data_IF_434368553372
#
_entry.id   IF_434368553372
#
_cell.length_a   1.000
_cell.length_b   1.000
_cell.length_c   1.000
_cell.angle_alpha   90.00
_cell.angle_beta   90.00
_cell.angle_gamma   90.00
#
_symmetry.space_group_name_H-M   'P 1'
#
loop_
_entity.id
_entity.type
_entity.pdbx_description
1 polymer ?
#
# COMPACT_ATOMS: atom_id res chain seq x y z
N UNK A 1 -30.50 -9.10 20.74
CA UNK A 1 -29.53 -9.18 19.45
C UNK A 1 -29.19 -8.02 18.79
N UNK A 2 -28.82 -7.04 19.26
CA UNK A 2 -28.29 -5.74 18.97
C UNK A 2 -26.92 -5.70 17.64
N UNK A 3 -27.46 -5.89 16.50
CA UNK A 3 -26.01 -5.47 15.45
C UNK A 3 -25.67 -4.25 15.29
N UNK A 4 -24.14 -4.77 15.91
CA UNK A 4 -23.75 -3.30 16.01
C UNK A 4 -23.17 -2.69 14.14
N UNK A 5 -23.71 -2.22 13.41
CA UNK A 5 -23.39 -2.10 12.27
C UNK A 5 -21.77 -1.23 12.67
N UNK A 6 -20.57 -1.68 12.55
CA UNK A 6 -19.65 -0.70 12.35
C UNK A 6 -19.10 -0.05 10.94
N UNK A 7 -20.08 1.09 11.49
CA UNK A 7 -19.83 2.28 10.24
C UNK A 7 -18.18 3.14 10.02
N UNK A 8 -17.45 1.88 9.41
CA UNK A 8 -16.06 2.17 9.90
C UNK A 8 -15.98 3.61 8.78
N UNK A 9 -16.15 5.26 10.11
CA UNK A 9 -15.67 6.22 9.66
C UNK A 9 -14.10 6.44 9.21
N UNK A 10 -13.55 5.87 8.13
CA UNK A 10 -12.45 6.98 8.10
C UNK A 10 -12.00 7.74 7.77
N UNK A 11 -11.05 8.21 8.68
CA UNK A 11 -10.97 10.00 8.96
C UNK A 11 -10.28 10.50 8.23
N UNK A 12 -10.38 11.76 8.17
CA UNK A 12 -10.14 12.53 6.93
C UNK A 12 -8.55 12.15 6.93
N UNK A 13 -8.07 12.67 8.37
CA UNK A 13 -6.68 12.39 8.65
C UNK A 13 -6.16 11.26 7.79
N UNK A 14 -6.78 9.71 7.83
CA UNK A 14 -6.03 8.94 6.92
C UNK A 14 -6.27 8.49 5.90
N UNK A 15 -6.72 9.67 4.92
CA UNK A 15 -6.56 9.66 3.48
C UNK A 15 -5.13 10.49 3.08
N UNK A 16 -4.45 9.50 2.17
CA UNK A 16 -3.50 9.82 1.47
C UNK A 16 -3.51 10.85 0.59
N UNK A 17 -4.03 9.90 -0.55
CA UNK A 17 -4.79 10.56 -1.63
C UNK A 17 -5.38 12.38 -1.56
N UNK A 18 -4.73 13.40 -2.51
CA UNK A 18 -5.40 14.72 -2.21
C UNK A 18 -5.25 15.07 -3.92
N UNK A 19 -4.02 14.46 -4.55
CA UNK A 19 -3.88 15.37 -6.03
C UNK A 19 -4.51 14.70 -7.36
N UNK A 20 -5.07 13.33 -7.12
CA UNK A 20 -5.46 13.15 -7.88
C UNK A 20 -4.65 12.28 -9.31
N UNK A 21 -3.62 12.75 -9.33
CA UNK A 21 -2.68 12.30 -10.17
C UNK A 21 -1.82 10.86 -9.95
N UNK A 22 -1.80 10.02 -9.03
CA UNK A 22 -1.49 8.90 -8.02
C UNK A 22 -1.26 7.67 -9.19
N UNK A 23 -2.79 7.55 -9.74
CA UNK A 23 -2.99 6.15 -10.27
C UNK A 23 -2.22 6.46 -11.63
N UNK A 24 -1.87 7.75 -12.72
CA UNK A 24 -0.91 7.98 -13.68
C UNK A 24 0.70 6.84 -13.82
N UNK A 25 0.83 6.96 -12.65
CA UNK A 25 1.99 6.38 -12.08
C UNK A 25 2.48 5.61 -12.56
N UNK A 26 1.25 4.52 -12.71
CA UNK A 26 1.58 3.39 -13.49
C UNK A 26 1.80 3.61 -14.98
N UNK A 27 1.36 4.25 -16.00
CA UNK A 27 1.93 4.21 -17.40
C UNK A 27 3.46 4.78 -17.87
N UNK A 28 4.09 5.02 -16.28
CA UNK A 28 5.77 5.04 -16.74
C UNK A 28 6.25 3.51 -17.32
N UNK A 29 5.72 2.36 -16.17
CA UNK A 29 6.13 1.23 -16.19
C UNK A 29 5.76 0.44 -16.96
N UNK A 30 4.22 0.59 -17.52
CA UNK A 30 3.11 0.07 -17.98
C UNK A 30 3.20 0.18 -19.60
N UNK A 31 2.82 -0.98 -20.56
CA UNK A 31 2.28 -1.26 -21.89
C UNK A 31 1.15 -0.92 -21.98
N UNK A 32 0.53 -1.83 -20.65
CA UNK A 32 -1.37 -1.23 -20.99
C UNK A 32 -1.46 -1.72 -19.30
N UNK A 33 -3.18 -1.24 -19.07
CA UNK A 33 -3.34 -0.89 -17.63
C UNK A 33 -4.83 -1.69 -17.92
N UNK A 34 -5.16 -2.59 -16.76
CA UNK A 34 -6.56 -2.94 -16.75
C UNK A 34 -7.13 -2.72 -15.85
N UNK A 35 -8.48 -2.01 -15.30
CA UNK A 35 -8.77 -1.88 -14.02
C UNK A 35 -10.59 -2.47 -13.93
N UNK A 36 -10.33 -3.21 -13.21
CA UNK A 36 -11.70 -4.14 -12.48
C UNK A 36 -12.36 -3.25 -11.49
N UNK A 37 -13.60 -2.96 -11.38
CA UNK A 37 -13.70 -2.41 -10.37
C UNK A 37 -15.56 -2.50 -10.29
N UNK A 38 -16.09 -2.73 -8.97
CA UNK A 38 -17.27 -3.07 -8.64
C UNK A 38 -17.56 -2.32 -7.01
N UNK A 39 -18.33 -1.27 -7.07
CA UNK A 39 -18.85 -0.72 -6.00
C UNK A 39 -19.73 -1.72 -4.78
N UNK A 40 -19.47 -1.74 -3.97
CA UNK A 40 -20.36 -2.45 -3.27
C UNK A 40 -22.08 -2.76 -2.94
N UNK A 41 -22.53 -1.12 -3.28
CA UNK A 41 -23.70 -0.99 -3.16
C UNK A 41 -24.08 -1.85 -4.98
N UNK A 42 -23.60 -1.98 -6.53
CA UNK A 42 -23.81 -1.62 -7.02
C UNK A 42 -23.42 -3.65 -7.77
N UNK A 43 -24.51 -4.02 -8.54
CA UNK A 43 -24.83 -5.48 -9.27
C UNK A 43 -23.72 -5.13 -10.69
N UNK A 44 -23.76 -3.73 -11.19
CA UNK A 44 -22.76 -3.38 -12.01
C UNK A 44 -21.63 -3.13 -11.91
N UNK A 45 -20.38 -4.10 -12.45
CA UNK A 45 -19.08 -3.36 -12.44
C UNK A 45 -18.63 -2.61 -13.69
N UNK A 46 -17.52 -2.60 -13.75
CA UNK A 46 -16.96 -1.36 -14.96
C UNK A 46 -15.32 -2.01 -14.78
N UNK A 47 -15.37 -2.74 -16.53
CA UNK A 47 -13.87 -2.41 -17.02
C UNK A 47 -12.84 -1.22 -17.43
N UNK A 48 -12.21 -0.92 -17.16
CA UNK A 48 -11.55 0.07 -17.60
C UNK A 48 -9.78 -0.30 -18.57
N UNK A 49 -10.34 0.07 -19.43
CA UNK A 49 -8.64 -0.08 -20.01
C UNK A 49 -8.02 0.94 -20.95
N UNK A 50 -6.55 0.74 -20.64
CA UNK A 50 -5.60 1.74 -21.75
C UNK A 50 -4.62 1.08 -22.30
N UNK A 51 -4.31 0.90 -23.09
CA UNK A 51 -3.36 0.54 -24.37
C UNK A 51 -2.05 1.13 -24.79
N UNK A 52 -1.52 1.84 -23.56
CA UNK A 52 -0.63 2.79 -24.26
C UNK A 52 -0.88 4.03 -24.99
N UNK A 53 -2.25 4.68 -25.36
CA UNK A 53 -2.31 5.81 -25.86
C UNK A 53 -2.94 7.26 -25.35
N UNK A 54 -3.61 7.84 -25.73
CA UNK A 54 -4.48 9.37 -25.11
C UNK A 54 -5.74 8.94 -24.92
N UNK A 55 -5.93 7.75 -24.80
CA UNK A 55 -7.68 7.25 -24.65
C UNK A 55 -7.10 6.41 -24.04
N UNK A 56 -8.72 6.48 -22.99
CA UNK A 56 -9.06 4.76 -22.58
C UNK A 56 -10.37 4.18 -23.02
N UNK A 57 -10.99 2.81 -22.83
CA UNK A 57 -11.89 2.63 -22.96
C UNK A 57 -12.67 2.00 -21.71
N UNK A 58 -14.07 1.97 -21.57
CA UNK A 58 -14.99 1.57 -20.12
C UNK A 58 -16.08 1.11 -20.78
N UNK A 59 -16.38 -0.28 -20.63
CA UNK A 59 -17.16 -1.45 -20.49
C UNK A 59 -18.41 -1.69 -19.29
N UNK A 60 -19.19 -1.65 -19.40
CA UNK A 60 -20.15 -2.48 -17.81
C UNK A 60 -19.64 -4.02 -17.96
N UNK A 61 -19.59 -4.47 -16.56
CA UNK A 61 -19.09 -5.92 -16.98
C UNK A 61 -20.07 -6.33 -15.57
N UNK A 62 -21.05 -7.54 -15.50
CA UNK A 62 -21.54 -8.00 -14.76
C UNK A 62 -20.75 -9.46 -13.76
N UNK A 63 -20.96 -9.72 -12.56
CA UNK A 63 -20.15 -10.39 -11.60
C UNK A 63 -18.83 -10.02 -11.36
N UNK A 64 -17.95 -8.98 -11.23
CA UNK A 64 -16.74 -8.96 -10.64
C UNK A 64 -16.63 -9.16 -9.19
N UNK A 65 -15.60 -8.96 -8.35
CA UNK A 65 -16.10 -8.86 -6.64
C UNK A 65 -15.96 -7.69 -5.86
N UNK A 66 -16.23 -7.34 -5.07
CA UNK A 66 -16.74 -5.95 -4.71
C UNK A 66 -14.94 -5.34 -4.43
N UNK A 67 -14.48 -3.75 -4.35
CA UNK A 67 -13.15 -3.82 -4.73
C UNK A 67 -13.31 -3.46 -6.26
N UNK A 68 -11.59 -2.74 -6.19
CA UNK A 68 -11.03 -2.87 -7.09
C UNK A 68 -9.76 -3.73 -7.57
N UNK A 69 -8.87 -4.41 -8.68
CA UNK A 69 -8.18 -4.85 -9.28
C UNK A 69 -7.46 -4.34 -10.25
N UNK A 70 -5.95 -3.90 -10.39
CA UNK A 70 -5.79 -3.74 -11.42
C UNK A 70 -4.49 -4.05 -11.32
N UNK A 71 -4.17 -4.58 -13.12
CA UNK A 71 -3.81 -5.45 -13.82
C UNK A 71 -3.05 -4.41 -14.62
N UNK A 72 -1.31 -4.69 -14.69
CA UNK A 72 -0.57 -3.63 -15.17
C UNK A 72 0.36 -4.85 -16.29
N UNK A 73 0.10 -4.82 -17.50
CA UNK A 73 1.49 -5.23 -18.12
C UNK A 73 2.47 -4.48 -18.20
N UNK A 74 3.74 -5.00 -18.28
CA UNK A 74 4.83 -4.03 -17.98
C UNK A 74 5.40 -4.13 -19.22
N UNK A 75 5.90 -2.56 -19.45
CA UNK A 75 6.99 -2.77 -20.76
C UNK A 75 8.50 -3.65 -20.30
N UNK A 76 8.35 -4.12 -21.83
CA UNK A 76 10.42 -4.75 -22.03
C UNK A 76 11.20 -3.67 -21.34
N UNK A 77 12.70 -4.74 -20.62
CA UNK A 77 13.45 -3.82 -20.35
C UNK A 77 13.57 -3.68 -18.69
N UNK A 78 14.03 -2.44 -18.39
CA UNK A 78 13.75 -2.20 -16.80
C UNK A 78 12.81 -2.38 -16.16
N UNK A 79 11.56 -2.11 -16.86
CA UNK A 79 10.29 -2.05 -15.70
C UNK A 79 9.82 -3.43 -15.71
N UNK A 80 10.46 -4.88 -16.40
CA UNK A 80 10.06 -5.58 -16.53
C UNK A 80 10.32 -6.62 -14.62
N UNK A 81 10.96 -5.56 -14.36
CA UNK A 81 11.88 -6.04 -12.65
C UNK A 81 10.40 -6.34 -11.86
N UNK A 82 9.67 -5.69 -12.15
CA UNK A 82 8.64 -5.22 -11.26
C UNK A 82 7.54 -6.07 -11.06
N UNK A 83 8.09 -7.36 -12.24
CA UNK A 83 7.23 -8.24 -12.17
C UNK A 83 8.06 -9.29 -10.89
N UNK A 84 8.93 -9.01 -10.88
CA UNK A 84 10.41 -10.28 -9.99
C UNK A 84 9.70 -9.58 -8.48
N UNK A 85 8.96 -11.17 -7.19
CA UNK A 85 8.93 -10.79 -6.31
C UNK A 85 9.57 -10.17 -5.09
N UNK A 86 10.63 -10.02 -5.57
CA UNK A 86 11.89 -9.54 -4.62
C UNK A 86 11.59 -8.31 -4.85
N UNK A 87 11.74 -7.41 -5.94
CA UNK A 87 11.72 -6.03 -6.40
C UNK A 87 10.56 -5.77 -5.85
N UNK A 88 9.23 -6.06 -5.70
CA UNK A 88 7.85 -5.69 -5.32
C UNK A 88 8.39 -5.16 -3.59
N UNK A 89 8.86 -6.55 -2.97
CA UNK A 89 8.88 -7.22 -2.07
C UNK A 89 10.15 -5.34 -1.17
N UNK A 90 11.04 -5.30 -1.94
CA UNK A 90 11.95 -3.89 -1.86
C UNK A 90 11.45 -2.54 -1.78
N UNK A 91 10.55 -2.57 -2.74
CA UNK A 91 9.64 -1.48 -2.95
C UNK A 91 8.54 -0.91 -1.87
N UNK A 92 7.89 -2.34 -1.54
CA UNK A 92 6.89 -2.20 -0.16
C UNK A 92 7.48 -1.62 0.97
N UNK A 93 8.86 -2.28 1.17
CA UNK A 93 9.89 -1.83 2.66
C UNK A 93 10.24 -0.31 2.51
N UNK A 94 9.98 0.37 1.41
CA UNK A 94 11.05 1.63 1.53
C UNK A 94 9.65 2.38 1.51
N UNK A 95 8.46 2.21 0.69
CA UNK A 95 8.04 3.37 0.77
C UNK A 95 5.97 3.23 1.67
N UNK A 96 5.88 2.04 2.00
CA UNK A 96 4.21 1.28 2.31
C UNK A 96 4.36 0.12 3.40
N UNK A 97 5.96 0.22 4.18
CA UNK A 97 5.68 -0.87 4.81
C UNK A 97 4.95 -0.71 6.23
N UNK A 98 4.72 0.72 6.41
CA UNK A 98 3.83 1.14 7.48
C UNK A 98 2.42 1.62 7.56
N UNK A 99 1.72 0.93 6.46
CA UNK A 99 0.62 0.70 5.65
C UNK A 99 -0.50 -0.23 6.98
N UNK A 100 -0.96 0.69 7.41
CA UNK A 100 -2.23 -0.14 8.67
C UNK A 100 -2.73 -1.49 8.06
N UNK A 101 -3.05 -1.56 6.82
CA UNK A 101 -4.16 -2.47 6.01
C UNK A 101 -2.91 -3.34 5.96
N UNK A 102 -2.83 -4.79 5.83
CA UNK A 102 -2.65 -5.52 5.21
C UNK A 102 -1.95 -6.42 3.85
N UNK A 103 -0.59 -6.23 3.39
CA UNK A 103 0.02 -6.21 2.10
C UNK A 103 0.62 -7.82 2.23
N UNK A 104 -0.23 -8.39 1.31
CA UNK A 104 -0.01 -9.72 0.58
C UNK A 104 0.84 -9.60 -0.73
N UNK A 105 1.69 -10.04 -0.93
CA UNK A 105 2.40 -10.34 -2.06
C UNK A 105 2.85 -12.01 -2.29
N UNK A 106 2.02 -12.67 -3.59
CA UNK A 106 1.99 -14.14 -3.83
C UNK A 106 2.01 -15.06 -2.73
N UNK A 107 0.82 -14.48 -1.71
CA UNK A 107 0.24 -15.47 -0.58
C UNK A 107 0.60 -15.12 0.65
N UNK A 108 2.02 -14.06 0.45
CA UNK A 108 2.34 -14.16 1.83
C UNK A 108 2.79 -12.36 2.28
N UNK A 109 2.34 -12.24 3.85
CA UNK A 109 2.23 -11.19 4.26
C UNK A 109 3.49 -10.36 4.04
N UNK A 110 3.82 -8.92 3.70
CA UNK A 110 4.78 -8.03 3.50
C UNK A 110 5.19 -7.38 4.92
N UNK A 111 3.59 -6.88 5.12
CA UNK A 111 4.11 -5.26 6.71
C UNK A 111 3.70 -6.12 7.70
N UNK A 112 4.23 -6.28 8.48
CA UNK A 112 3.81 -6.51 10.07
C UNK A 112 4.09 -5.76 11.17
N UNK A 113 4.22 -4.45 11.10
CA UNK A 113 4.49 -3.75 11.93
C UNK A 113 3.94 -2.34 12.23
N UNK A 114 3.40 -1.72 13.00
CA UNK A 114 2.36 -0.66 13.44
C UNK A 114 3.18 0.63 12.80
N UNK A 115 2.93 2.00 12.67
CA UNK A 115 3.40 3.18 12.87
C UNK A 115 3.26 3.71 14.12
N UNK A 116 4.35 2.99 15.13
CA UNK A 116 4.26 3.64 16.47
C UNK A 116 4.62 4.64 16.52
N UNK A 117 4.92 6.08 15.61
CA UNK A 117 4.91 7.24 16.09
C UNK A 117 3.16 7.79 15.95
N UNK A 118 2.19 7.08 15.84
CA UNK A 118 0.91 7.53 15.80
C UNK A 118 0.41 7.36 16.91
N UNK A 119 1.06 6.49 18.02
CA UNK A 119 0.48 5.52 18.80
C UNK A 119 0.80 6.82 20.04
N UNK A 120 0.43 6.65 21.34
CA UNK A 120 0.87 7.27 22.76
C UNK A 120 1.67 6.77 22.89
N UNK A 121 2.85 8.14 22.81
CA UNK A 121 4.07 7.54 23.70
C UNK A 121 4.46 6.71 25.31
N UNK A 122 2.93 7.19 26.15
CA UNK A 122 3.11 5.69 27.00
C UNK A 122 2.72 4.43 26.81
N UNK A 123 2.27 4.01 25.04
CA UNK A 123 1.78 2.51 25.04
C UNK A 123 2.82 1.80 24.46
N UNK A 124 3.72 2.50 23.56
CA UNK A 124 4.58 2.37 22.81
C UNK A 124 6.01 1.79 23.53
N UNK A 125 6.53 0.61 23.89
CA UNK A 125 7.67 -0.20 24.74
C UNK A 125 8.69 -0.48 24.07
N UNK A 126 10.10 -0.39 24.41
CA UNK A 126 11.32 -0.33 24.60
C UNK A 126 11.45 -1.32 23.07
N UNK A 127 10.80 -2.91 23.44
CA UNK A 127 10.69 -4.16 21.82
C UNK A 127 10.55 -3.17 20.76
N UNK A 128 9.13 -2.15 21.03
CA UNK A 128 8.49 -1.82 20.04
C UNK A 128 9.84 -0.68 18.87
N UNK A 129 10.25 -0.14 19.73
CA UNK A 129 11.46 0.94 19.64
C UNK A 129 12.53 0.39 18.53
N UNK A 130 12.72 -0.80 19.43
CA UNK A 130 13.90 -1.89 18.80
C UNK A 130 13.46 -2.60 17.59
N UNK A 131 12.53 -2.36 17.66
CA UNK A 131 12.05 -2.95 15.29
C UNK A 131 11.43 -2.44 15.17
N UNK A 132 11.21 -1.18 14.96
CA UNK A 132 10.55 0.09 14.50
C UNK A 132 12.57 0.46 13.66
N UNK A 133 13.35 0.80 14.82
CA UNK A 133 14.58 1.03 14.51
C UNK A 133 15.28 -0.06 13.64
N UNK A 134 15.36 -1.14 13.88
CA UNK A 134 15.57 -2.47 12.93
C UNK A 134 15.11 -1.99 11.89
N UNK A 135 13.87 -2.15 11.51
CA UNK A 135 13.41 -1.64 10.48
C UNK A 135 13.12 -0.83 9.47
N UNK A 136 13.57 0.57 9.68
CA UNK A 136 14.25 1.65 9.35
C UNK A 136 15.82 1.41 8.64
N UNK A 137 16.62 0.85 9.77
CA UNK A 137 17.85 0.47 9.58
C UNK A 137 18.11 -0.67 8.47
N UNK A 138 17.33 -1.23 8.00
CA UNK A 138 16.99 -2.55 6.87
C UNK A 138 16.98 -1.57 5.25
N UNK A 139 16.15 -0.78 5.46
CA UNK A 139 16.19 0.19 4.31
C UNK A 139 16.98 1.45 3.83
N UNK A 140 17.59 2.07 5.03
CA UNK A 140 18.03 3.29 5.01
C UNK A 140 19.69 3.39 5.98
N UNK A 141 20.32 2.34 6.70
CA UNK A 141 21.17 1.98 7.09
C UNK A 141 21.37 0.89 7.87
N UNK A 142 21.89 0.05 6.57
CA UNK A 142 22.49 -1.78 6.33
C UNK A 142 23.31 -1.81 7.76
N UNK A 143 24.01 -1.07 7.66
CA UNK A 143 25.22 -1.30 8.79
C UNK A 143 24.71 -1.29 10.10
N UNK A 144 23.77 -0.81 10.17
CA UNK A 144 22.93 -0.67 12.06
C UNK A 144 21.68 -1.45 12.24
N UNK A 145 21.88 -2.43 11.58
CA UNK A 145 20.60 -3.19 11.14
C UNK A 145 20.62 -3.97 12.19
N UNK A 146 21.68 -4.50 13.03
CA UNK A 146 22.04 -5.36 13.95
C UNK A 146 22.23 -4.77 15.42
N UNK A 147 22.21 -2.86 15.55
CA UNK A 147 22.30 -2.37 16.56
C UNK A 147 21.33 -2.57 16.87
N UNK A 148 21.34 -1.55 17.98
CA UNK A 148 19.50 -0.50 18.98
C UNK A 148 20.00 0.72 18.98
N UNK A 149 18.93 1.59 18.96
CA UNK A 149 19.32 2.70 19.35
C UNK A 149 19.68 3.16 20.96
N UNK A 150 20.76 3.95 21.09
CA UNK A 150 20.79 4.64 22.53
C UNK A 150 20.37 5.32 23.24
N UNK A 151 19.45 6.17 22.27
CA UNK A 151 18.20 7.34 22.83
C UNK A 151 16.96 7.24 21.91
N UNK A 152 16.42 7.26 22.75
CA UNK A 152 14.60 7.11 21.68
C UNK A 152 14.05 8.66 21.92
N UNK A 153 13.43 9.19 21.29
CA UNK A 153 13.12 10.41 21.50
C UNK A 153 11.53 10.10 20.80
N UNK A 154 10.46 10.05 21.53
CA UNK A 154 9.14 10.19 21.02
C UNK A 154 8.22 11.55 21.25
N UNK A 155 8.17 11.63 20.19
CA UNK A 155 7.52 13.62 20.07
C UNK A 155 6.59 13.59 19.72
N UNK A 156 5.07 13.60 20.04
CA UNK A 156 4.16 13.91 19.72
C UNK A 156 3.48 15.31 19.82
N UNK A 157 3.33 16.40 19.14
CA UNK A 157 1.89 17.45 19.62
C UNK A 157 0.93 17.14 19.06
N UNK A 158 0.14 17.15 19.85
CA UNK A 158 -1.42 17.58 19.93
C UNK A 158 -1.97 18.69 20.02
#
# INVERSE_FOLDING_TARGET
>A
MEEQSSQGKMSTESIIGQFGVGFYSAFMVANNVVVKTRKEDSDKGYLWKWNGGDSYSVEETDSLPVGSRIEVTLRPGDAAEFAKKEKVVEVINKYSYFITLPIIVNGERVNNVDAIWTMNPKEVTSEMHDTFFRQLAKTHLPHMVNDRPQYTIHYKVT
#
